data_IF_161570957778
#
_entry.id   IF_161570957778
#
_cell.length_a   1.000
_cell.length_b   1.000
_cell.length_c   1.000
_cell.angle_alpha   90.00
_cell.angle_beta   90.00
_cell.angle_gamma   90.00
#
_symmetry.space_group_name_H-M   'P 1'
#
loop_
_entity.id
_entity.type
_entity.pdbx_description
1 polymer ?
#
# COMPACT_ATOMS: atom_id res chain seq x y z
N UNK A 1 7.30 -4.19 -9.67
CA UNK A 1 6.69 -3.92 -8.00
C UNK A 1 6.73 -5.52 -7.40
N UNK A 2 7.48 -5.36 -6.16
CA UNK A 2 7.25 -6.58 -5.36
C UNK A 2 5.89 -6.66 -4.88
N UNK A 3 5.32 -7.36 -4.98
CA UNK A 3 3.84 -7.57 -4.51
C UNK A 3 3.78 -8.43 -3.63
N UNK A 4 3.86 -8.30 -1.97
CA UNK A 4 3.80 -8.87 -0.88
C UNK A 4 2.10 -9.11 -0.28
N UNK A 5 1.49 -8.04 -0.51
CA UNK A 5 0.12 -7.82 0.33
C UNK A 5 -0.76 -7.12 -0.54
N UNK A 6 -2.34 -7.07 -0.55
CA UNK A 6 -3.16 -6.50 -0.80
C UNK A 6 -3.16 -5.08 -0.25
N UNK A 7 -2.84 -4.96 0.84
CA UNK A 7 -2.85 -3.33 1.63
C UNK A 7 -1.61 -2.52 0.66
N UNK A 8 -0.17 -3.57 0.47
CA UNK A 8 0.81 -2.53 0.07
C UNK A 8 0.74 -2.51 -1.30
N UNK A 9 -0.14 -3.18 -2.36
CA UNK A 9 -0.65 -3.62 -3.93
C UNK A 9 -1.39 -2.10 -4.08
N UNK A 10 -2.14 -1.91 -2.96
CA UNK A 10 -3.50 -0.38 -3.35
C UNK A 10 -2.59 0.50 -2.63
N UNK A 11 -1.43 0.55 -1.93
CA UNK A 11 -0.60 2.16 -1.72
C UNK A 11 0.14 2.09 -2.89
N UNK A 12 0.57 1.09 -3.85
CA UNK A 12 1.80 1.00 -4.52
C UNK A 12 1.48 2.02 -5.89
N UNK A 13 0.01 1.02 -5.82
CA UNK A 13 -0.66 1.36 -6.98
C UNK A 13 -1.08 2.98 -7.61
N UNK A 14 -1.35 3.53 -6.38
CA UNK A 14 -1.49 5.01 -6.50
C UNK A 14 -0.53 5.48 -6.33
N UNK A 15 1.17 4.79 -6.13
CA UNK A 15 2.42 5.94 -6.00
C UNK A 15 3.75 5.37 -6.92
N UNK A 16 4.09 5.70 -8.07
CA UNK A 16 5.50 5.33 -8.69
C UNK A 16 6.34 6.08 -8.21
N UNK A 17 7.02 4.88 -7.34
CA UNK A 17 8.42 5.10 -6.99
C UNK A 17 9.78 5.16 -8.17
N UNK A 18 9.44 6.88 -8.60
CA UNK A 18 10.61 7.69 -8.90
C UNK A 18 11.57 8.06 -8.56
N UNK A 19 12.70 7.42 -8.24
CA UNK A 19 13.81 8.60 -7.39
C UNK A 19 13.59 9.87 -8.44
N UNK A 20 13.81 11.15 -7.73
CA UNK A 20 13.98 12.16 -8.55
C UNK A 20 15.31 12.59 -9.39
N UNK A 21 15.14 12.84 -10.27
CA UNK A 21 15.98 13.44 -11.79
C UNK A 21 17.29 13.47 -10.69
N UNK A 22 17.24 14.10 -9.56
CA UNK A 22 18.06 14.90 -8.69
C UNK A 22 18.61 14.13 -7.60
N UNK A 23 17.40 13.17 -6.42
CA UNK A 23 18.08 12.01 -5.90
C UNK A 23 19.03 11.15 -6.89
N UNK A 24 18.28 10.87 -7.76
CA UNK A 24 19.31 9.66 -9.31
C UNK A 24 20.60 10.75 -9.30
N UNK A 25 20.80 11.45 -9.77
CA UNK A 25 22.42 12.31 -9.63
C UNK A 25 22.91 12.59 -8.54
N UNK A 26 22.29 12.68 -7.63
CA UNK A 26 22.90 12.73 -6.14
C UNK A 26 23.74 11.18 -5.49
N UNK A 27 23.04 10.49 -5.77
CA UNK A 27 23.47 8.91 -5.48
C UNK A 27 24.79 8.63 -6.66
N UNK A 28 24.16 8.85 -7.86
CA UNK A 28 25.37 8.37 -8.34
C UNK A 28 27.11 9.65 -8.73
N UNK A 29 26.54 10.65 -7.90
CA UNK A 29 27.84 11.18 -7.67
C UNK A 29 28.41 11.17 -6.33
N UNK A 30 27.94 10.17 -4.92
CA UNK A 30 28.09 9.89 -4.59
C UNK A 30 29.12 8.54 -4.46
N UNK A 31 28.24 7.83 -5.86
CA UNK A 31 29.21 6.67 -6.02
C UNK A 31 30.19 6.77 -6.92
N UNK A 32 30.01 8.16 -7.07
CA UNK A 32 31.30 8.91 -8.42
C UNK A 32 31.25 8.17 -9.66
N UNK A 33 30.17 8.03 -10.39
CA UNK A 33 29.71 7.72 -11.30
C UNK A 33 30.21 8.84 -12.21
N UNK A 34 31.63 9.60 -12.68
CA UNK A 34 31.64 10.00 -14.16
C UNK A 34 31.61 9.37 -15.09
N UNK A 35 30.33 9.93 -15.79
CA UNK A 35 30.31 9.46 -17.77
C UNK A 35 31.64 9.74 -18.17
N UNK A 36 31.94 8.60 -18.26
CA UNK A 36 33.20 7.85 -19.24
C UNK A 36 31.97 7.85 -20.85
N UNK A 37 32.51 8.73 -21.49
CA UNK A 37 32.07 8.40 -23.00
C UNK A 37 33.22 7.66 -24.03
N UNK A 38 33.08 6.21 -22.93
CA UNK A 38 34.30 5.55 -23.19
C UNK A 38 33.31 4.29 -23.51
N UNK A 39 33.73 3.81 -25.13
CA UNK A 39 33.08 2.79 -26.00
C UNK A 39 33.63 1.64 -25.01
N UNK A 40 32.69 0.62 -24.97
CA UNK A 40 32.73 -0.36 -24.19
C UNK A 40 33.24 -1.70 -25.20
N UNK A 41 34.25 -2.08 -24.84
CA UNK A 41 34.91 -3.38 -25.87
C UNK A 41 34.70 -4.66 -25.11
N UNK A 42 33.89 -5.82 -25.85
CA UNK A 42 33.80 -6.72 -25.41
C UNK A 42 35.12 -7.51 -26.31
N UNK A 43 36.50 -8.23 -25.43
CA UNK A 43 37.41 -9.46 -25.31
C UNK A 43 36.62 -11.04 -25.87
N UNK A 44 36.78 -10.97 -26.88
CA UNK A 44 36.54 -12.64 -26.57
C UNK A 44 37.77 -13.05 -27.20
N UNK A 45 38.19 -14.37 -26.38
CA UNK A 45 39.38 -15.14 -26.66
C UNK A 45 38.91 -16.20 -27.50
N UNK A 46 39.50 -16.71 -28.59
CA UNK A 46 38.88 -17.82 -30.06
C UNK A 46 40.60 -18.36 -30.00
N UNK A 47 40.06 -19.54 -30.05
CA UNK A 47 41.26 -20.41 -30.64
C UNK A 47 41.22 -20.38 -32.32
N UNK A 48 42.06 -19.93 -33.41
CA UNK A 48 41.79 -20.24 -34.48
C UNK A 48 42.15 -21.97 -34.93
N UNK A 49 41.52 -22.30 -35.86
CA UNK A 49 41.88 -23.78 -36.55
C UNK A 49 43.16 -24.37 -36.52
N UNK A 50 44.46 -23.41 -36.39
CA UNK A 50 45.49 -23.93 -35.73
C UNK A 50 46.09 -23.89 -34.49
N UNK A 51 44.85 -23.61 -33.40
CA UNK A 51 45.12 -23.81 -31.98
C UNK A 51 45.81 -22.69 -31.25
N UNK A 52 45.86 -21.56 -32.05
CA UNK A 52 46.62 -20.42 -31.71
C UNK A 52 45.67 -19.89 -31.05
N UNK A 53 45.54 -19.14 -29.26
CA UNK A 53 44.98 -17.91 -29.04
C UNK A 53 44.58 -16.42 -29.09
N UNK A 54 43.17 -16.15 -30.33
CA UNK A 54 43.43 -14.81 -30.76
C UNK A 54 42.63 -14.08 -30.12
N UNK A 55 42.54 -12.99 -29.33
CA UNK A 55 41.82 -12.29 -28.78
C UNK A 55 40.96 -10.91 -29.61
N UNK A 56 39.79 -11.61 -30.49
CA UNK A 56 39.14 -10.18 -31.21
C UNK A 56 38.47 -9.53 -30.38
N UNK A 57 38.70 -8.33 -30.57
CA UNK A 57 38.17 -7.09 -29.97
C UNK A 57 37.00 -7.00 -30.45
N UNK A 58 35.61 -7.55 -30.23
CA UNK A 58 33.98 -6.58 -31.00
C UNK A 58 33.76 -5.88 -30.14
N UNK A 59 33.19 -4.63 -31.21
CA UNK A 59 32.98 -3.28 -29.87
C UNK A 59 31.41 -4.04 -29.92
N UNK A 60 31.47 -3.92 -28.52
CA UNK A 60 30.37 -4.14 -28.17
C UNK A 60 29.20 -3.16 -28.05
N UNK A 61 27.50 -3.09 -28.63
CA UNK A 61 27.33 -2.17 -28.62
C UNK A 61 26.85 -2.05 -27.31
N UNK A 62 26.99 -1.01 -26.98
CA UNK A 62 26.96 -0.09 -25.76
C UNK A 62 25.33 0.07 -26.12
N UNK A 63 24.55 -0.53 -25.39
CA UNK A 63 22.73 0.09 -24.73
C UNK A 63 22.83 1.67 -24.21
N UNK A 64 23.57 2.26 -25.73
CA UNK A 64 23.89 3.62 -25.23
C UNK A 64 24.19 4.50 -26.90
N UNK A 65 24.42 3.65 -27.96
CA UNK A 65 24.20 4.25 -29.41
C UNK A 65 22.77 4.41 -29.73
N UNK A 66 21.88 5.43 -28.87
CA UNK A 66 21.11 6.25 -28.55
C UNK A 66 21.16 7.71 -28.72
N UNK A 67 20.89 7.98 -30.42
CA UNK A 67 20.82 9.11 -30.71
C UNK A 67 20.07 10.07 -29.85
N UNK A 68 21.07 11.07 -29.51
CA UNK A 68 20.01 12.87 -29.02
C UNK A 68 18.47 12.51 -29.73
N UNK A 69 17.61 11.90 -29.21
CA UNK A 69 16.05 12.07 -29.60
C UNK A 69 15.67 12.90 -28.62
N UNK A 70 16.08 14.58 -28.40
CA UNK A 70 14.70 15.25 -27.45
C UNK A 70 13.39 15.11 -27.20
N UNK A 71 12.84 13.82 -27.70
CA UNK A 71 11.42 13.43 -27.04
C UNK A 71 11.94 12.90 -25.86
N UNK A 72 10.50 12.73 -24.89
CA UNK A 72 11.07 12.07 -24.03
C UNK A 72 10.60 10.58 -23.81
N UNK A 73 11.25 10.03 -24.60
CA UNK A 73 11.27 8.66 -24.80
C UNK A 73 12.39 7.70 -24.10
N UNK A 74 12.20 8.01 -23.10
CA UNK A 74 12.79 7.46 -21.98
C UNK A 74 12.32 5.79 -22.31
N UNK A 75 13.08 4.63 -22.49
CA UNK A 75 12.70 3.35 -23.03
C UNK A 75 12.15 2.86 -21.29
N UNK A 76 10.99 2.79 -20.87
CA UNK A 76 10.61 2.28 -19.75
C UNK A 76 11.35 0.91 -19.50
N UNK A 77 11.93 1.05 -18.79
CA UNK A 77 11.97 -1.01 -18.32
C UNK A 77 10.97 -2.05 -18.15
N UNK A 78 11.07 -3.18 -18.97
CA UNK A 78 10.11 -4.14 -18.81
C UNK A 78 9.26 -3.98 -17.15
N UNK A 79 10.14 -4.10 -16.60
CA UNK A 79 9.81 -3.84 -14.87
C UNK A 79 8.57 -2.95 -14.92
N UNK A 80 8.85 -1.77 -15.23
CA UNK A 80 8.28 -0.70 -15.15
C UNK A 80 6.64 -0.62 -16.00
N UNK A 81 7.12 -1.60 -16.98
CA UNK A 81 6.10 -1.58 -17.88
C UNK A 81 4.58 -2.38 -17.17
N UNK A 82 5.62 -3.54 -16.68
CA UNK A 82 4.88 -4.63 -15.45
C UNK A 82 4.36 -4.16 -14.50
N UNK A 83 5.33 -3.04 -13.55
CA UNK A 83 4.31 -2.21 -12.51
C UNK A 83 3.27 -1.26 -13.29
N UNK A 84 3.30 -0.99 -14.23
CA UNK A 84 2.28 0.53 -14.65
C UNK A 84 1.01 -0.15 -15.26
N UNK A 85 1.40 -2.08 -15.42
CA UNK A 85 -0.03 -2.83 -15.60
C UNK A 85 -0.59 -3.34 -14.69
N UNK A 86 0.80 -3.84 -13.78
CA UNK A 86 -0.13 -4.18 -12.27
C UNK A 86 -1.34 -3.14 -11.22
N UNK A 87 -0.31 -2.06 -11.75
CA UNK A 87 -1.15 -0.88 -11.01
C UNK A 87 -2.74 -0.81 -10.79
N UNK A 88 -2.55 -0.16 -13.01
CA UNK A 88 -3.51 -0.22 -13.80
C UNK A 88 -4.89 -1.38 -13.34
N UNK A 89 -4.28 -3.01 -13.13
CA UNK A 89 -5.11 -3.64 -12.59
C UNK A 89 -5.76 -3.53 -11.29
N UNK A 90 -5.05 -3.06 -10.72
CA UNK A 90 -5.04 -2.81 -9.13
C UNK A 90 -6.20 -2.03 -9.16
N UNK A 91 -6.01 -0.69 -9.73
CA UNK A 91 -6.90 0.30 -9.45
C UNK A 91 -8.08 0.12 -10.16
N UNK A 92 -8.29 -0.06 -11.09
CA UNK A 92 -9.47 -1.26 -11.81
C UNK A 92 -10.39 -1.68 -11.09
N UNK A 93 -9.76 -2.68 -9.93
CA UNK A 93 -10.50 -3.20 -9.14
C UNK A 93 -11.24 -2.54 -8.08
N UNK A 94 -9.98 -1.33 -7.88
CA UNK A 94 -10.38 -0.78 -6.85
C UNK A 94 -11.79 0.36 -6.97
N UNK A 95 -11.98 0.69 -8.57
CA UNK A 95 -13.02 1.09 -8.95
C UNK A 95 -14.23 0.23 -8.97
N UNK A 96 -14.38 -1.11 -9.20
CA UNK A 96 -15.31 -1.65 -8.89
C UNK A 96 -16.31 -1.43 -7.41
N UNK A 97 -15.46 -0.88 -6.21
CA UNK A 97 -15.98 -1.06 -5.28
C UNK A 97 -17.14 0.35 -4.99
N UNK A 98 -17.82 0.35 -4.18
CA UNK A 98 -18.80 1.25 -3.68
C UNK A 98 -17.55 2.69 -3.36
N UNK A 99 -18.27 4.13 -3.75
CA UNK A 99 -17.37 5.05 -3.64
C UNK A 99 -17.28 5.53 -2.61
N UNK A 100 -17.98 5.26 -1.25
CA UNK A 100 -17.57 5.27 0.24
C UNK A 100 -16.57 4.34 0.77
N UNK A 101 -16.76 2.73 0.10
CA UNK A 101 -15.39 2.28 0.30
C UNK A 101 -14.01 2.24 -0.28
N UNK A 102 -14.37 3.32 -1.35
CA UNK A 102 -12.98 3.59 -2.05
C UNK A 102 -12.26 4.84 -1.33
N UNK A 103 -13.27 5.69 -0.92
CA UNK A 103 -12.79 6.60 -0.21
C UNK A 103 -12.16 5.91 1.68
N UNK A 104 -13.09 5.41 1.87
CA UNK A 104 -12.74 4.08 2.95
C UNK A 104 -11.31 3.79 2.91
N UNK A 105 -10.89 2.79 1.36
CA UNK A 105 -9.52 2.44 1.35
C UNK A 105 -8.45 3.29 1.15
N UNK A 106 -8.93 4.53 0.54
CA UNK A 106 -7.76 5.49 0.01
C UNK A 106 -7.43 6.49 1.38
N UNK A 107 -8.63 6.44 2.14
CA UNK A 107 -8.13 7.24 3.55
C UNK A 107 -6.69 6.14 4.22
N UNK A 108 -7.19 4.67 4.56
CA UNK A 108 -6.11 3.55 5.16
C UNK A 108 -4.82 3.36 4.39
N UNK A 109 -4.80 3.22 2.80
CA UNK A 109 -3.92 3.21 2.11
C UNK A 109 -3.07 4.01 1.14
N UNK A 110 -3.99 5.34 0.95
CA UNK A 110 -3.54 6.37 -0.15
C UNK A 110 -2.12 7.10 0.56
N UNK A 111 -0.72 7.43 0.05
CA UNK A 111 -0.56 8.42 0.52
C UNK A 111 -0.90 9.97 0.13
N UNK A 112 -1.93 9.94 -0.69
CA UNK A 112 -2.04 11.13 -1.16
C UNK A 112 -4.01 11.35 -0.13
N UNK A 113 -4.32 10.54 0.84
CA UNK A 113 -5.31 10.56 1.39
C UNK A 113 -5.79 11.85 1.68
N UNK A 114 -6.66 12.41 1.50
CA UNK A 114 -7.47 13.75 1.97
C UNK A 114 -8.64 13.77 3.13
N UNK A 115 -8.84 14.88 3.31
CA UNK A 115 -9.61 15.32 4.38
C UNK A 115 -11.24 14.68 4.18
N UNK A 116 -11.25 15.11 2.72
CA UNK A 116 -12.48 14.62 2.49
C UNK A 116 -12.65 12.68 2.42
N UNK A 117 -11.76 11.56 2.05
CA UNK A 117 -11.61 10.22 2.33
C UNK A 117 -12.01 9.97 3.76
N UNK A 118 -11.16 11.15 4.79
CA UNK A 118 -11.40 10.20 6.39
C UNK A 118 -12.94 10.56 6.86
N UNK A 119 -13.34 11.79 6.40
CA UNK A 119 -14.69 12.52 7.02
C UNK A 119 -15.37 11.21 5.60
N UNK A 120 -15.81 10.81 4.87
CA UNK A 120 -16.20 9.86 4.14
C UNK A 120 -16.27 8.17 4.72
N UNK A 121 -15.11 8.66 5.40
CA UNK A 121 -14.61 6.71 5.93
C UNK A 121 -15.59 6.68 7.30
N UNK A 122 -15.37 7.94 8.16
CA UNK A 122 -15.67 8.12 9.49
C UNK A 122 -17.31 8.11 8.99
N UNK A 123 -18.30 8.48 8.24
CA UNK A 123 -19.37 8.70 7.95
C UNK A 123 -19.84 7.29 8.12
N UNK A 124 -19.21 6.74 6.93
CA UNK A 124 -19.28 5.32 6.50
C UNK A 124 -19.07 4.38 7.97
N UNK A 125 -18.17 4.12 9.09
CA UNK A 125 -18.09 3.46 9.99
C UNK A 125 -19.29 3.91 10.93
N UNK A 126 -19.60 5.29 11.29
CA UNK A 126 -20.54 5.29 12.08
C UNK A 126 -22.10 4.94 11.84
N UNK A 127 -22.36 5.27 10.10
CA UNK A 127 -23.75 5.10 9.70
C UNK A 127 -23.96 3.82 10.01
N UNK A 128 -22.76 2.82 9.61
CA UNK A 128 -22.82 1.50 9.34
C UNK A 128 -22.79 -0.24 10.88
N UNK A 129 -22.51 1.19 11.88
CA UNK A 129 -22.18 0.35 13.28
C UNK A 129 -23.68 0.42 13.58
N UNK A 130 -24.49 0.56 13.43
CA UNK A 130 -25.94 0.04 13.81
C UNK A 130 -25.90 0.40 15.86
N UNK A 131 -25.44 1.95 16.01
CA UNK A 131 -25.66 1.75 17.66
C UNK A 131 -26.33 2.35 17.70
N UNK A 132 -27.76 2.26 17.34
CA UNK A 132 -29.22 3.19 17.54
C UNK A 132 -29.75 3.05 19.16
N UNK A 133 -29.36 2.21 19.73
CA UNK A 133 -30.06 2.42 21.06
C UNK A 133 -29.04 3.19 22.19
N UNK A 134 -28.36 3.94 21.69
CA UNK A 134 -27.04 4.91 22.61
C UNK A 134 -28.08 6.14 22.78
N UNK A 135 -28.18 6.79 23.81
CA UNK A 135 -28.44 7.94 24.44
C UNK A 135 -27.71 8.56 23.69
N UNK A 136 -28.17 10.06 23.47
CA UNK A 136 -27.80 11.15 22.98
C UNK A 136 -26.24 11.61 23.30
N UNK A 137 -25.67 11.36 24.72
CA UNK A 137 -24.88 11.36 25.09
C UNK A 137 -23.62 10.95 25.02
N UNK A 138 -23.97 9.51 24.89
CA UNK A 138 -23.23 8.34 24.59
C UNK A 138 -23.25 8.36 23.03
N UNK A 139 -24.18 8.37 21.74
CA UNK A 139 -24.21 8.58 20.66
C UNK A 139 -22.74 10.03 20.27
N UNK A 140 -23.07 10.71 20.68
CA UNK A 140 -21.91 11.79 20.55
C UNK A 140 -20.69 11.49 20.62
N UNK A 141 -19.78 10.74 21.73
CA UNK A 141 -19.07 9.72 22.62
C UNK A 141 -18.41 8.82 21.54
N UNK A 142 -19.49 7.67 21.14
CA UNK A 142 -19.31 6.84 20.20
C UNK A 142 -18.97 7.38 18.56
N UNK A 143 -19.79 8.51 18.31
CA UNK A 143 -19.15 8.80 16.68
C UNK A 143 -17.69 9.67 16.93
N UNK A 144 -17.31 10.12 18.01
CA UNK A 144 -15.86 10.40 18.16
C UNK A 144 -14.85 8.94 18.39
N UNK A 145 -15.32 8.19 18.63
CA UNK A 145 -14.63 7.25 18.92
C UNK A 145 -14.28 6.17 17.66
N UNK A 146 -15.67 6.19 16.81
CA UNK A 146 -15.38 5.27 15.58
C UNK A 146 -14.35 6.41 14.82
N UNK A 147 -14.38 7.50 14.52
CA UNK A 147 -12.89 8.24 13.76
C UNK A 147 -11.52 7.57 14.56
N UNK A 148 -11.60 7.53 16.07
CA UNK A 148 -10.13 7.10 16.92
C UNK A 148 -10.11 5.42 16.32
N UNK A 149 -11.08 4.77 16.06
CA UNK A 149 -10.74 3.57 15.54
C UNK A 149 -10.62 3.45 14.26
N UNK A 150 -11.07 4.09 13.76
CA UNK A 150 -10.21 4.40 11.91
C UNK A 150 -8.75 4.62 12.07
N UNK A 151 -8.13 5.48 12.84
CA UNK A 151 -7.24 6.09 13.09
C UNK A 151 -5.97 4.85 13.85
N UNK A 152 -6.92 4.36 14.70
CA UNK A 152 -5.86 2.90 15.14
C UNK A 152 -5.41 2.06 14.52
N UNK A 153 -7.01 1.62 13.52
CA UNK A 153 -6.70 0.98 12.81
C UNK A 153 -5.26 1.05 11.13
N UNK A 154 -5.63 2.15 11.21
CA UNK A 154 -5.12 3.34 9.99
C UNK A 154 -3.12 2.82 11.02
N UNK A 155 -3.17 2.72 11.70
CA UNK A 155 -1.78 2.64 12.26
C UNK A 155 -1.40 0.91 12.46
N UNK A 156 -2.24 0.59 13.28
CA UNK A 156 -2.38 -1.29 12.80
C UNK A 156 -1.57 -1.47 11.17
N UNK A 157 -2.18 -0.87 10.44
CA UNK A 157 -1.87 -1.26 8.86
C UNK A 157 -0.39 -0.56 8.79
N UNK A 158 0.03 0.65 9.26
CA UNK A 158 1.28 1.15 8.99
C UNK A 158 2.22 0.61 10.08
N UNK A 159 2.18 -0.76 10.80
CA UNK A 159 2.97 -1.24 11.31
C UNK A 159 3.17 -0.83 12.91
N UNK A 160 2.55 0.10 13.11
CA UNK A 160 2.04 0.53 14.45
C UNK A 160 1.54 -0.53 15.78
N UNK A 161 1.01 0.46 16.80
CA UNK A 161 0.46 -0.29 17.93
C UNK A 161 -1.02 -0.03 17.67
N UNK A 162 -2.06 -0.82 18.22
CA UNK A 162 -3.19 -0.34 18.87
C UNK A 162 -3.41 0.77 19.62
N UNK A 163 -4.26 1.87 19.28
CA UNK A 163 -4.01 3.33 19.92
C UNK A 163 -4.60 2.80 21.13
N UNK A 164 -4.08 2.86 22.52
CA UNK A 164 -4.32 2.89 23.97
C UNK A 164 -5.62 3.44 24.65
N UNK A 165 -6.62 2.67 25.40
CA UNK A 165 -7.76 3.42 26.14
C UNK A 165 -7.61 4.71 26.61
N UNK A 166 -6.22 5.38 26.82
CA UNK A 166 -6.01 6.74 27.25
C UNK A 166 -5.96 7.83 26.17
N UNK A 167 -5.46 6.93 25.16
CA UNK A 167 -5.64 8.04 23.59
C UNK A 167 -6.42 7.95 23.03
N UNK A 168 -7.46 6.96 23.01
CA UNK A 168 -8.92 7.10 22.66
C UNK A 168 -9.53 8.24 23.21
N UNK A 169 -9.56 8.20 24.74
CA UNK A 169 -9.96 9.31 25.74
C UNK A 169 -9.49 10.27 25.41
N UNK A 170 -8.77 10.80 24.69
CA UNK A 170 -7.69 12.59 24.90
C UNK A 170 -8.43 12.43 23.36
N UNK A 171 -8.79 11.73 22.40
CA UNK A 171 -9.00 12.60 20.75
C UNK A 171 -10.69 12.57 21.12
N UNK A 172 -11.70 11.74 22.05
CA UNK A 172 -13.16 12.30 22.38
C UNK A 172 -13.04 13.30 23.30
N UNK A 173 -12.24 13.40 24.45
CA UNK A 173 -12.08 14.47 25.10
C UNK A 173 -11.53 16.24 24.22
N UNK A 174 -10.78 15.96 23.50
CA UNK A 174 -10.68 17.05 22.32
C UNK A 174 -11.72 17.62 21.18
N UNK A 175 -12.36 16.62 20.57
CA UNK A 175 -14.00 16.87 19.82
C UNK A 175 -14.79 17.22 21.16
N UNK A 176 -15.16 16.86 21.95
CA UNK A 176 -16.18 16.81 22.54
C UNK A 176 -16.68 17.67 23.34
N UNK A 177 -14.83 18.42 24.29
CA UNK A 177 -15.03 19.73 25.08
C UNK A 177 -15.29 18.78 26.65
N UNK A 178 -15.67 17.47 26.90
CA UNK A 178 -15.93 16.80 28.14
C UNK A 178 -14.96 16.35 28.66
N UNK A 179 -14.52 16.07 29.51
CA UNK A 179 -13.47 15.47 30.76
C UNK A 179 -14.18 13.53 30.72
N UNK A 180 -12.99 13.05 29.95
CA UNK A 180 -13.40 11.42 30.02
C UNK A 180 -12.17 11.00 30.54
N UNK A 181 -12.76 10.09 32.10
CA UNK A 181 -11.76 9.19 32.66
C UNK A 181 -11.83 7.92 32.26
N UNK A 182 -10.14 7.83 31.88
CA UNK A 182 -9.94 6.31 31.16
C UNK A 182 -10.02 5.00 32.09
N UNK A 183 -10.04 5.57 33.66
CA UNK A 183 -9.93 4.63 34.46
C UNK A 183 -11.55 3.50 34.16
N UNK A 184 -12.68 4.09 33.86
CA UNK A 184 -13.88 3.77 33.70
C UNK A 184 -14.20 2.74 32.16
N UNK A 185 -13.03 2.61 31.29
CA UNK A 185 -12.81 2.24 30.01
C UNK A 185 -13.85 1.18 30.17
N UNK A 186 -13.11 0.10 30.61
CA UNK A 186 -13.83 -1.84 31.03
C UNK A 186 -15.05 -1.41 31.10
N UNK A 187 -15.86 -0.32 31.60
CA UNK A 187 -17.33 -0.36 32.09
C UNK A 187 -17.83 0.20 30.53
N UNK A 188 -17.84 1.47 30.73
CA UNK A 188 -18.47 2.18 29.87
C UNK A 188 -18.08 2.73 28.07
N UNK A 189 -16.68 2.25 27.78
CA UNK A 189 -16.62 2.11 26.15
C UNK A 189 -15.86 1.46 25.88
N UNK A 190 -15.38 -0.22 26.44
CA UNK A 190 -14.59 -0.55 26.12
C UNK A 190 -15.27 -2.05 24.91
N UNK A 191 -16.78 -2.12 25.27
CA UNK A 191 -17.67 -2.89 24.57
C UNK A 191 -18.08 -2.16 22.85
N UNK A 192 -18.39 -0.65 22.69
CA UNK A 192 -18.89 0.19 21.93
C UNK A 192 -16.97 0.17 20.83
N UNK A 193 -15.94 0.38 21.59
CA UNK A 193 -14.82 0.10 21.00
C UNK A 193 -14.29 -1.14 20.10
N UNK A 194 -14.83 -2.15 20.92
CA UNK A 194 -14.54 -3.44 20.70
C UNK A 194 -15.78 -3.63 19.06
N UNK A 195 -16.52 -3.23 19.10
CA UNK A 195 -18.05 -3.38 18.35
C UNK A 195 -17.53 -2.25 16.93
N UNK A 196 -17.05 -0.68 17.53
CA UNK A 196 -16.47 0.01 16.22
C UNK A 196 -15.17 -0.56 15.56
N UNK A 197 -13.85 -1.15 15.93
CA UNK A 197 -12.89 -1.46 15.79
C UNK A 197 -13.45 -3.03 14.94
N UNK A 198 -14.05 -3.69 15.18
CA UNK A 198 -14.38 -5.11 14.86
C UNK A 198 -15.33 -4.80 13.48
N UNK A 199 -15.97 -3.49 13.17
CA UNK A 199 -16.63 -2.93 11.97
C UNK A 199 -15.57 -2.47 10.98
N UNK A 200 -14.55 -1.92 11.41
CA UNK A 200 -13.68 -1.16 10.47
C UNK A 200 -12.93 -2.32 10.06
N UNK A 201 -12.52 -3.50 10.80
CA UNK A 201 -12.24 -4.72 10.25
C UNK A 201 -12.96 -5.35 9.46
N UNK A 202 -14.76 -5.71 9.45
CA UNK A 202 -15.55 -5.74 8.27
C UNK A 202 -15.23 -4.75 6.88
N UNK A 203 -15.29 -3.74 7.24
CA UNK A 203 -14.82 -2.58 5.80
C UNK A 203 -13.95 -3.27 5.16
N UNK A 204 -12.75 -3.14 6.20
CA UNK A 204 -11.55 -3.33 5.57
C UNK A 204 -11.61 -4.42 4.83
N UNK A 205 -11.81 -5.76 5.29
CA UNK A 205 -11.98 -6.85 4.32
C UNK A 205 -13.03 -6.67 2.89
N UNK A 206 -13.82 -6.09 3.15
CA UNK A 206 -14.22 -5.86 2.21
C UNK A 206 -14.05 -4.65 0.83
N UNK A 207 -13.03 -3.77 1.14
CA UNK A 207 -12.11 -2.72 0.76
C UNK A 207 -11.30 -4.11 0.12
N UNK A 208 -10.48 -4.37 0.49
CA UNK A 208 -9.17 -5.74 0.33
C UNK A 208 -9.88 -7.02 -0.78
N UNK A 209 -11.26 -6.78 -0.50
CA UNK A 209 -11.12 -8.22 -1.60
C UNK A 209 -10.86 -8.18 -3.00
N UNK A 210 -11.74 -7.47 -3.88
CA UNK A 210 -11.43 -7.11 -5.01
C UNK A 210 -9.77 -7.11 -5.49
N UNK A 211 -9.26 -6.00 -4.88
CA UNK A 211 -7.67 -5.96 -4.90
C UNK A 211 -6.68 -7.37 -4.44
N UNK A 212 -7.04 -8.00 -3.69
CA UNK A 212 -6.81 -9.26 -2.94
C UNK A 212 -6.63 -10.40 -3.81
N UNK A 213 -7.91 -10.37 -4.93
CA UNK A 213 -8.03 -11.62 -6.01
C UNK A 213 -7.43 -11.17 -7.43
N UNK A 214 -6.97 -9.72 -7.97
CA UNK A 214 -6.22 -9.27 -8.68
C UNK A 214 -4.40 -9.71 -8.45
N UNK A 215 -4.10 -9.13 -6.83
CA UNK A 215 -2.79 -9.63 -6.37
C UNK A 215 -3.04 -10.99 -6.36
N UNK A 216 -3.61 -12.45 -6.17
CA UNK A 216 -3.69 -13.74 -6.54
C UNK A 216 -3.47 -13.99 -7.73
N UNK A 217 -4.17 -13.32 -8.97
CA UNK A 217 -3.99 -13.64 -10.00
C UNK A 217 -2.46 -12.85 -10.85
N UNK A 218 -1.87 -12.11 -10.38
CA UNK A 218 -0.55 -11.95 -10.53
C UNK A 218 0.71 -12.80 -9.77
N UNK A 219 0.86 -13.20 -9.22
CA UNK A 219 1.11 -14.11 -8.41
C UNK A 219 1.61 -15.40 -8.58
N UNK A 220 2.55 -15.84 -9.05
CA UNK A 220 2.47 -17.46 -9.24
C UNK A 220 2.36 -18.53 -7.93
N UNK A 221 1.52 -19.39 -8.04
CA UNK A 221 1.19 -20.54 -6.82
C UNK A 221 2.61 -20.41 -5.92
N UNK A 222 3.39 -20.81 -6.49
CA UNK A 222 4.85 -20.79 -5.18
C UNK A 222 5.05 -19.45 -4.87
N UNK A 223 4.72 -18.09 -4.92
CA UNK A 223 4.99 -17.04 -4.53
C UNK A 223 4.32 -16.72 -3.52
N UNK A 224 2.86 -17.33 -3.24
CA UNK A 224 1.24 -16.87 -2.59
C UNK A 224 1.62 -18.16 -1.63
N UNK A 225 2.00 -19.03 -1.99
CA UNK A 225 2.68 -19.41 -0.47
C UNK A 225 3.44 -19.60 1.19
N UNK A 226 4.52 -18.39 0.22
CA UNK A 226 5.64 -17.60 0.95
C UNK A 226 5.28 -16.51 2.15
N UNK A 227 3.94 -15.70 1.22
CA UNK A 227 3.37 -14.93 2.00
C UNK A 227 2.51 -15.64 3.01
N UNK A 228 2.68 -15.80 4.10
CA UNK A 228 1.78 -15.66 5.36
C UNK A 228 0.37 -15.19 5.74
N UNK A 229 0.30 -13.43 4.65
CA UNK A 229 -0.35 -13.15 5.00
C UNK A 229 -2.24 -13.19 4.65
N UNK A 230 -2.11 -14.67 2.85
CA UNK A 230 -3.00 -14.90 3.02
C UNK A 230 -4.41 -15.80 3.76
N UNK A 231 -3.46 -15.98 5.39
CA UNK A 231 -4.37 -16.78 5.87
C UNK A 231 -5.73 -15.96 6.81
N UNK A 232 -5.49 -14.68 6.88
CA UNK A 232 -6.54 -13.52 7.05
C UNK A 232 -7.45 -12.99 5.99
N UNK A 233 -7.51 -13.37 4.94
CA UNK A 233 -8.22 -13.26 3.83
C UNK A 233 -9.60 -14.76 3.67
N UNK A 234 -8.47 -15.54 3.95
CA UNK A 234 -8.91 -17.23 3.59
C UNK A 234 -10.41 -17.08 4.55
N UNK A 235 -10.86 -16.79 5.82
CA UNK A 235 -11.60 -16.83 6.25
C UNK A 235 -13.42 -16.28 6.26
N UNK A 236 -14.24 -16.82 5.55
CA UNK A 236 -15.73 -17.10 5.75
C UNK A 236 -15.50 -18.64 5.90
N UNK A 237 -16.28 -18.29 7.23
CA UNK A 237 -16.90 -19.59 7.68
C UNK A 237 -16.42 -21.30 6.58
N UNK A 238 -15.68 -22.26 7.39
CA UNK A 238 -15.69 -23.56 6.86
C UNK A 238 -14.95 -24.51 8.39
N UNK A 239 -15.31 -24.55 9.43
CA UNK A 239 -15.91 -25.73 9.84
C UNK A 239 -17.28 -26.50 8.80
N UNK A 240 -16.27 -27.49 7.85
CA UNK A 240 -17.41 -28.28 7.23
C UNK A 240 -16.49 -29.72 7.45
N UNK A 241 -17.76 -30.37 8.37
CA UNK A 241 -17.22 -31.47 9.45
C UNK A 241 -16.55 -32.22 10.41
#
# INVERSE_FOLDING_TARGET
MRIISARQAWHDSLHHNRDSVLAVAAQKAELGRKHGTGEGKVIVMLEDHDGQQVARTYKSRQKGDNVHETRPGRRLSTDQCAHMLAAGLIMQAIDTLPKPVQHFGHYLYSPTATFNDLSIAHGMVWLSSGLDKLTDKQRCRAYWMALAAIQSHKRIVSGGEELAPGEVCMIMEERTGCRINPSNWARDYAEVWAHLAKKVDGLDRTALRPVAEVVESLLSAEELSSNDYDRWIRQPGEKAA
#
